data_IF_124562433086
#
_entry.id   IF_124562433086
#
_cell.length_a   1.000
_cell.length_b   1.000
_cell.length_c   1.000
_cell.angle_alpha   90.00
_cell.angle_beta   90.00
_cell.angle_gamma   90.00
#
_symmetry.space_group_name_H-M   'P 1'
#
loop_
_entity.id
_entity.type
_entity.pdbx_description
1 polymer ?
#
# COMPACT_ATOMS: atom_id res chain seq x y z
N UNK A 1 10.86 9.54 -21.09
CA UNK A 1 10.61 8.94 -19.51
C UNK A 1 9.54 8.82 -18.21
N UNK A 2 9.15 8.20 -18.54
CA UNK A 2 8.27 8.20 -16.71
C UNK A 2 8.68 8.69 -15.54
N UNK A 3 8.07 9.57 -15.03
CA UNK A 3 8.93 9.62 -13.80
C UNK A 3 8.87 8.47 -12.61
N UNK A 4 9.90 8.26 -11.48
CA UNK A 4 9.29 7.34 -10.69
C UNK A 4 8.68 7.43 -9.81
N UNK A 5 7.67 6.58 -9.44
CA UNK A 5 7.05 6.82 -8.27
C UNK A 5 6.30 5.23 -7.86
N UNK A 6 5.74 5.48 -6.74
CA UNK A 6 5.21 4.13 -6.51
C UNK A 6 3.57 4.28 -5.75
N UNK A 7 2.97 2.88 -6.02
CA UNK A 7 0.64 3.90 -5.69
C UNK A 7 0.40 2.94 -5.32
N UNK A 8 -0.48 2.92 -4.60
CA UNK A 8 -1.45 2.18 -4.02
C UNK A 8 -2.19 1.68 -4.78
N UNK A 9 -2.64 0.38 -5.27
CA UNK A 9 -3.69 0.04 -5.74
C UNK A 9 -4.96 -0.89 -4.81
N UNK A 10 -6.39 -0.57 -5.21
CA UNK A 10 -7.54 -0.56 -3.89
C UNK A 10 -8.63 -0.92 -4.66
N UNK A 11 -9.15 -1.88 -4.46
CA UNK A 11 -10.61 -2.03 -4.68
C UNK A 11 -11.22 -1.28 -4.17
N UNK A 12 -12.51 -0.77 -4.79
CA UNK A 12 -13.60 0.22 -3.72
C UNK A 12 -14.35 -0.46 -3.18
N UNK A 13 -15.02 -1.91 -3.83
CA UNK A 13 -15.75 -2.60 -3.60
C UNK A 13 -15.75 -4.28 -3.11
N UNK A 14 -15.14 -4.74 -1.79
CA UNK A 14 -15.25 -5.74 -1.52
C UNK A 14 -16.19 -7.03 -1.75
N UNK A 15 -17.47 -6.19 -2.07
CA UNK A 15 -18.73 -7.58 -2.62
C UNK A 15 -18.05 -7.83 -3.49
N UNK A 16 -17.67 -7.29 -4.51
CA UNK A 16 -17.68 -7.44 -6.06
C UNK A 16 -16.24 -9.00 -6.14
N UNK A 17 -15.75 -9.18 -4.97
CA UNK A 17 -14.69 -10.01 -4.71
C UNK A 17 -15.85 -11.59 -4.17
N UNK A 18 -16.73 -11.48 -3.54
CA UNK A 18 -17.58 -12.47 -3.24
C UNK A 18 -17.20 -12.38 -1.82
N UNK A 19 -17.47 -13.50 -1.18
CA UNK A 19 -17.20 -13.91 0.39
C UNK A 19 -15.59 -14.35 0.93
N UNK A 20 -14.68 -14.03 0.12
CA UNK A 20 -13.38 -14.35 0.31
C UNK A 20 -12.47 -13.32 1.28
N UNK A 21 -11.96 -13.48 1.98
CA UNK A 21 -11.22 -12.30 2.39
C UNK A 21 -10.67 -11.06 1.50
N UNK A 22 -11.13 -10.25 2.15
CA UNK A 22 -10.72 -8.68 1.63
C UNK A 22 -9.13 -9.10 1.09
N UNK A 23 -8.48 -8.42 0.12
CA UNK A 23 -7.04 -9.01 -0.53
C UNK A 23 -7.16 -7.71 -1.91
N UNK A 24 -7.88 -6.95 -1.99
CA UNK A 24 -8.11 -5.99 -2.54
C UNK A 24 -7.16 -4.73 -2.60
N UNK A 25 -6.11 -5.51 -2.15
CA UNK A 25 -4.88 -4.18 -2.33
C UNK A 25 -3.31 -4.40 -2.62
N UNK A 26 -2.86 -3.82 -3.33
CA UNK A 26 -1.43 -4.20 -3.58
C UNK A 26 -0.48 -2.97 -3.95
N UNK A 27 0.88 -3.11 -4.27
CA UNK A 27 1.75 -2.07 -4.68
C UNK A 27 2.25 -2.21 -5.69
N UNK A 28 2.16 -0.95 -6.85
CA UNK A 28 3.32 -0.84 -8.19
C UNK A 28 4.38 0.36 -7.82
N UNK A 29 5.03 -0.16 -8.65
CA UNK A 29 6.05 1.23 -9.50
C UNK A 29 5.61 1.38 -10.83
N UNK A 30 4.71 0.89 -11.69
CA UNK A 30 4.63 0.71 -12.50
C UNK A 30 3.11 1.25 -13.30
N UNK A 31 2.63 1.80 -14.31
CA UNK A 31 1.20 1.89 -14.76
C UNK A 31 0.44 0.55 -14.85
N UNK A 32 -0.56 0.26 -13.96
CA UNK A 32 -1.43 -0.63 -13.44
C UNK A 32 -2.41 -0.83 -14.22
N UNK A 33 -3.07 -1.57 -14.97
CA UNK A 33 -4.57 -2.15 -15.85
C UNK A 33 -5.47 -2.18 -14.68
N UNK A 34 -6.60 -1.54 -14.95
CA UNK A 34 -7.97 -1.50 -13.99
C UNK A 34 -8.20 -3.04 -13.62
N UNK A 35 -7.75 -4.08 -14.57
CA UNK A 35 -8.34 -5.75 -14.39
C UNK A 35 -7.09 -6.26 -13.19
N UNK A 36 -6.33 -5.31 -12.45
CA UNK A 36 -5.04 -5.75 -11.38
C UNK A 36 -5.72 -7.13 -10.71
N UNK A 37 -6.57 -6.55 -10.21
CA UNK A 37 -7.48 -7.60 -9.33
C UNK A 37 -8.72 -8.79 -10.60
N UNK A 38 -8.86 -10.04 -10.05
CA UNK A 38 -9.91 -10.71 -10.65
C UNK A 38 -11.06 -10.34 -10.25
N UNK A 39 -11.74 -9.02 -10.13
CA UNK A 39 -12.67 -8.58 -9.80
C UNK A 39 -13.18 -6.92 -9.29
N UNK A 40 -13.66 -6.16 -9.15
CA UNK A 40 -14.23 -4.57 -8.99
C UNK A 40 -13.28 -3.91 -9.18
N UNK A 41 -12.07 -4.08 -10.57
CA UNK A 41 -11.59 -3.03 -10.60
C UNK A 41 -10.61 -2.56 -9.52
N UNK A 42 -9.46 -2.38 -9.67
CA UNK A 42 -8.21 -1.54 -9.31
C UNK A 42 -8.09 -0.11 -9.67
N UNK A 43 -8.25 0.89 -8.40
CA UNK A 43 -7.72 2.17 -8.43
C UNK A 43 -6.58 2.19 -7.86
N UNK A 44 -5.65 3.10 -8.62
CA UNK A 44 -4.39 3.09 -8.35
C UNK A 44 -3.99 4.35 -7.35
N UNK A 45 -3.43 4.58 -6.50
CA UNK A 45 -3.39 5.95 -5.94
C UNK A 45 -1.83 6.16 -5.52
N UNK A 46 -1.20 7.22 -6.71
CA UNK A 46 0.18 7.50 -7.01
C UNK A 46 0.79 7.77 -5.46
N UNK A 47 1.56 8.13 -4.72
CA UNK A 47 2.33 8.75 -3.29
C UNK A 47 2.54 10.21 -3.85
N UNK A 48 2.97 10.31 -5.39
CA UNK A 48 3.56 11.40 -5.78
C UNK A 48 2.47 12.21 -6.81
N UNK A 49 2.20 13.04 -6.91
CA UNK A 49 1.68 14.01 -8.51
C UNK A 49 2.83 14.79 -8.65
N UNK A 50 3.31 14.53 -10.15
CA UNK A 50 4.39 15.62 -11.16
C UNK A 50 3.29 16.46 -11.91
N UNK A 51 3.77 17.76 -11.46
CA UNK A 51 2.91 19.05 -12.49
C UNK A 51 4.29 19.71 -13.08
N UNK A 52 4.16 20.43 -14.33
CA UNK A 52 4.60 20.77 -15.02
C UNK A 52 5.97 21.61 -14.73
N UNK A 53 7.30 21.16 -15.28
CA UNK A 53 8.57 21.20 -15.34
C UNK A 53 9.06 19.90 -14.03
N UNK A 54 8.35 18.94 -13.95
CA UNK A 54 8.99 17.87 -13.09
C UNK A 54 8.99 17.81 -11.94
N UNK A 55 8.37 19.13 -11.03
CA UNK A 55 8.38 19.50 -9.91
C UNK A 55 7.34 18.13 -9.34
N UNK A 56 8.16 17.61 -8.06
CA UNK A 56 7.20 16.17 -7.64
C UNK A 56 6.82 16.63 -5.95
N UNK A 57 5.17 16.11 -5.84
CA UNK A 57 4.72 16.85 -4.88
C UNK A 57 4.03 15.61 -4.35
N UNK A 58 4.05 15.46 -2.67
CA UNK A 58 3.51 14.32 -2.05
C UNK A 58 1.51 14.49 -2.16
N UNK A 59 1.15 13.34 -2.75
CA UNK A 59 -0.35 13.42 -3.31
C UNK A 59 -1.16 13.12 -2.02
N UNK A 60 -0.79 13.48 -0.79
CA UNK A 60 -1.30 13.79 0.63
C UNK A 60 -1.89 14.84 1.08
N UNK A 61 -3.02 15.24 1.52
CA UNK A 61 -4.27 16.30 2.22
C UNK A 61 -3.10 16.55 3.28
N UNK A 62 -2.44 17.94 3.48
CA UNK A 62 -1.81 17.82 4.00
C UNK A 62 -2.22 18.22 5.94
N UNK A 63 -3.73 18.67 5.57
CA UNK A 63 -3.90 18.70 6.44
C UNK A 63 -4.21 17.63 7.49
N UNK A 64 -4.66 16.56 6.85
CA UNK A 64 -4.67 14.99 7.49
C UNK A 64 -3.13 14.92 8.34
N UNK A 65 -2.16 15.30 7.45
CA UNK A 65 -0.86 14.88 7.61
C UNK A 65 -0.38 15.90 9.00
N UNK A 66 -0.63 17.25 9.16
CA UNK A 66 -0.70 17.73 10.06
C UNK A 66 -0.94 17.37 11.48
N UNK A 67 -2.56 16.83 11.20
CA UNK A 67 -3.05 16.69 12.51
C UNK A 67 -2.49 15.08 12.60
N UNK A 68 -1.98 14.43 11.89
CA UNK A 68 -1.03 13.15 12.44
C UNK A 68 -0.24 13.57 13.11
N UNK A 69 0.98 14.64 12.51
CA UNK A 69 2.03 15.06 13.35
C UNK A 69 1.63 15.57 14.48
N UNK A 70 0.94 16.16 14.78
CA UNK A 70 0.65 16.34 16.20
C UNK A 70 0.72 15.41 17.02
N UNK A 71 0.06 14.46 17.10
CA UNK A 71 0.50 13.02 17.64
C UNK A 71 1.69 12.47 17.90
N UNK A 72 2.08 11.82 16.72
CA UNK A 72 3.26 11.51 16.71
C UNK A 72 4.79 11.65 15.63
N UNK A 73 4.57 13.47 15.87
CA UNK A 73 5.78 14.32 15.62
C UNK A 73 5.97 13.82 13.94
N UNK A 74 7.00 14.44 13.32
CA UNK A 74 7.50 14.51 11.98
C UNK A 74 7.24 13.54 10.99
N UNK A 75 6.51 13.07 9.86
CA UNK A 75 6.88 12.10 8.92
C UNK A 75 7.19 12.15 7.85
N UNK A 76 7.37 11.30 6.97
CA UNK A 76 7.76 11.47 5.61
C UNK A 76 6.44 11.05 4.63
N UNK A 77 6.10 11.46 3.10
CA UNK A 77 5.32 11.19 2.99
C UNK A 77 5.28 9.18 2.86
N UNK A 78 6.36 8.84 2.82
CA UNK A 78 7.20 7.23 2.90
C UNK A 78 6.51 6.46 4.02
N UNK A 79 6.53 7.30 4.97
CA UNK A 79 6.10 6.27 6.26
C UNK A 79 4.44 6.72 6.27
N UNK A 80 3.92 7.43 6.14
CA UNK A 80 2.30 7.46 5.79
C UNK A 80 1.82 6.24 5.24
N UNK A 81 2.54 6.43 4.13
CA UNK A 81 2.25 5.20 3.17
C UNK A 81 2.44 3.52 3.29
N UNK A 82 3.21 3.51 3.94
CA UNK A 82 3.78 2.11 4.70
C UNK A 82 2.81 1.55 5.83
N UNK A 83 2.44 3.18 6.43
CA UNK A 83 1.81 2.32 7.65
C UNK A 83 0.60 2.13 7.01
N UNK A 84 -0.37 2.93 5.87
CA UNK A 84 -1.28 2.24 5.59
C UNK A 84 -1.15 1.43 4.85
N UNK A 85 -0.22 0.64 4.08
CA UNK A 85 0.09 -0.61 3.45
C UNK A 85 0.06 -1.71 4.53
N UNK A 86 0.61 -1.37 5.65
CA UNK A 86 1.11 -2.15 6.94
C UNK A 86 -0.60 -2.49 7.68
N UNK A 87 -1.58 -1.59 7.93
CA UNK A 87 -2.85 -2.06 7.86
C UNK A 87 -3.80 -2.04 6.95
N UNK A 88 -3.62 -2.26 6.27
CA UNK A 88 -4.54 -3.01 5.02
C UNK A 88 -3.99 -4.63 4.96
N UNK A 89 -3.21 -4.77 5.46
CA UNK A 89 -2.27 -6.23 5.48
C UNK A 89 -2.60 -6.70 6.68
N UNK A 90 -3.10 -5.84 7.44
CA UNK A 90 -3.36 -6.94 8.74
C UNK A 90 -4.54 -7.58 9.12
N UNK A 91 -4.13 -8.52 9.52
CA UNK A 91 -5.86 -9.79 9.23
C UNK A 91 -6.64 -9.13 10.54
N UNK A 92 -6.47 -8.55 11.86
CA UNK A 92 -7.19 -8.21 12.50
C UNK A 92 -8.10 -6.65 11.95
N UNK A 93 -7.24 -6.04 11.19
CA UNK A 93 -7.77 -4.98 10.78
C UNK A 93 -9.34 -5.53 9.94
N UNK A 94 -8.31 -6.61 8.76
CA UNK A 94 -9.77 -6.77 7.51
C UNK A 94 -10.64 -7.39 8.28
N UNK A 95 -10.72 -8.51 9.52
CA UNK A 95 -11.64 -8.87 9.82
C UNK A 95 -12.83 -7.60 10.86
N UNK A 96 -12.01 -6.88 11.65
CA UNK A 96 -12.46 -6.06 12.24
C UNK A 96 -13.51 -4.92 11.13
N UNK A 97 -13.07 -4.53 10.28
CA UNK A 97 -13.79 -4.00 9.22
C UNK A 97 -14.26 -4.34 8.14
N UNK A 98 -14.51 -5.98 8.12
CA UNK A 98 -15.03 -6.37 7.02
C UNK A 98 -16.41 -6.06 6.34
N UNK A 99 -17.48 -5.73 7.17
CA UNK A 99 -18.66 -5.34 6.41
C UNK A 99 -18.45 -3.61 6.22
N UNK A 100 -17.36 -2.90 6.22
CA UNK A 100 -17.03 -1.47 5.65
C UNK A 100 -16.73 -1.98 4.29
N UNK A 101 -15.32 -2.94 4.10
CA UNK A 101 -14.61 -3.25 2.95
C UNK A 101 -15.27 -3.90 2.25
N UNK A 102 -16.60 -4.32 2.37
CA UNK A 102 -17.32 -5.14 1.17
C UNK A 102 -17.98 -3.83 0.49
N UNK A 103 -18.13 -2.57 1.57
CA UNK A 103 -19.18 -1.63 0.47
C UNK A 103 -18.29 -0.65 0.05
N UNK A 104 -17.39 -0.09 0.35
CA UNK A 104 -16.64 1.03 -0.26
C UNK A 104 -15.01 0.99 0.86
N UNK A 105 -14.40 1.82 -0.23
CA UNK A 105 -12.83 1.86 0.36
C UNK A 105 -12.38 1.92 1.79
N UNK A 106 -11.30 1.28 1.76
CA UNK A 106 -11.12 1.20 3.32
C UNK A 106 -10.81 2.53 4.03
N UNK A 107 -10.93 2.50 5.23
CA UNK A 107 -10.83 3.47 6.44
C UNK A 107 -9.55 3.19 7.04
N UNK A 108 -8.46 3.83 7.24
CA UNK A 108 -7.29 3.75 8.29
C UNK A 108 -7.72 4.84 9.36
N UNK A 109 -7.38 4.37 10.59
CA UNK A 109 -8.01 5.21 11.85
C UNK A 109 -6.05 5.91 11.92
N UNK A 110 -6.21 7.25 12.35
CA UNK A 110 -4.67 7.39 12.71
C UNK A 110 -3.75 6.99 13.67
N UNK A 111 -2.61 7.17 13.65
CA UNK A 111 -2.20 6.22 14.51
C UNK A 111 -1.85 7.15 15.65
N UNK A 112 -1.97 6.10 16.87
CA UNK A 112 -2.36 6.80 18.96
C UNK A 112 -0.98 6.84 18.86
N UNK A 113 -0.07 6.25 18.99
CA UNK A 113 1.40 6.06 19.65
C UNK A 113 2.29 5.83 18.24
N UNK A 114 3.22 6.90 18.55
CA UNK A 114 4.63 7.18 17.83
C UNK A 114 5.49 5.33 18.03
N UNK A 115 5.36 4.92 19.05
CA UNK A 115 6.18 3.64 19.18
C UNK A 115 5.36 2.56 18.16
N UNK A 116 4.24 2.41 18.43
CA UNK A 116 3.60 1.31 17.16
C UNK A 116 2.96 1.97 15.89
N UNK A 117 3.23 2.92 15.93
CA UNK A 117 3.70 3.64 14.09
C UNK A 117 4.62 3.47 13.97
N UNK A 118 6.05 3.30 14.41
CA UNK A 118 7.07 3.43 14.25
C UNK A 118 7.49 1.51 13.40
N UNK A 119 6.62 0.74 14.41
CA UNK A 119 6.76 -0.51 14.31
C UNK A 119 6.11 -1.21 12.95
N UNK A 120 4.54 -0.52 12.76
CA UNK A 120 3.79 -0.49 11.47
C UNK A 120 4.26 -0.19 10.36
N UNK A 121 5.36 1.34 10.18
CA UNK A 121 6.15 1.34 9.10
C UNK A 121 6.98 1.00 8.87
N UNK A 122 7.67 0.06 9.87
CA UNK A 122 9.07 -0.62 9.36
C UNK A 122 8.29 -2.20 8.59
N UNK A 123 6.95 -2.69 9.28
CA UNK A 123 6.40 -3.89 8.62
C UNK A 123 5.69 -3.56 7.18
N UNK A 124 5.12 -2.47 7.33
CA UNK A 124 4.56 -2.16 5.99
C UNK A 124 5.84 -1.39 4.80
N UNK A 125 7.07 -1.34 5.11
CA UNK A 125 8.22 -0.71 4.01
C UNK A 125 9.12 -2.42 3.71
N UNK A 126 8.99 -3.26 4.45
CA UNK A 126 9.77 -4.23 5.07
C UNK A 126 8.59 -5.41 3.48
N UNK A 127 7.13 -5.26 3.82
CA UNK A 127 6.29 -5.98 2.85
C UNK A 127 6.39 -4.73 1.48
N UNK A 128 6.24 -3.41 1.52
CA UNK A 128 6.55 -3.25 0.14
C UNK A 128 7.37 -3.34 -0.76
N UNK A 129 8.46 -3.90 0.31
CA UNK A 129 9.79 -4.07 -0.56
C UNK A 129 10.08 -5.47 -1.21
N UNK A 130 9.24 -6.66 -0.55
CA UNK A 130 9.14 -7.98 -0.54
C UNK A 130 8.15 -7.48 -2.02
N UNK A 131 6.76 -7.15 -1.93
CA UNK A 131 6.13 -7.03 -2.91
C UNK A 131 6.79 -6.38 -4.34
N UNK A 132 7.68 -5.27 -4.39
CA UNK A 132 8.18 -4.81 -5.43
C UNK A 132 9.27 -5.76 -5.96
N UNK A 133 9.69 -6.69 -4.99
CA UNK A 133 11.18 -7.57 -5.45
C UNK A 133 12.17 -6.83 -5.14
N UNK A 134 12.40 -5.93 -4.25
CA UNK A 134 13.60 -5.02 -4.10
C UNK A 134 14.56 -5.61 -2.85
N UNK A 135 13.74 -6.18 -1.73
CA UNK A 135 14.40 -6.54 -0.91
C UNK A 135 15.64 -8.32 -1.15
N UNK A 136 16.56 -7.77 -0.88
CA UNK A 136 18.26 -8.88 -0.93
C UNK A 136 17.17 -10.39 -0.61
N UNK A 137 16.51 -10.55 -0.03
CA UNK A 137 16.24 -11.86 0.69
C UNK A 137 15.40 -12.75 -0.46
N UNK A 138 14.76 -11.56 -1.52
CA UNK A 138 14.11 -12.35 -2.75
C UNK A 138 15.00 -13.06 -3.65
N UNK A 139 16.26 -12.34 -3.49
CA UNK A 139 17.55 -13.53 -4.18
C UNK A 139 18.16 -14.57 -3.57
N UNK A 140 17.48 -14.78 -2.70
CA UNK A 140 17.88 -16.18 -1.74
C UNK A 140 16.67 -17.21 -2.06
N UNK A 141 17.23 -17.74 -2.99
CA UNK A 141 16.65 -18.93 -3.55
C UNK A 141 16.76 -20.66 -2.77
N UNK A 142 15.95 -20.82 -2.27
CA UNK A 142 16.06 -22.12 -1.22
C UNK A 142 15.46 -23.18 -1.97
N UNK A 143 14.90 -23.06 -3.22
CA UNK A 143 14.69 -24.17 -4.30
C UNK A 143 15.69 -23.96 -5.55
N UNK A 144 15.86 -25.23 -6.23
CA UNK A 144 16.54 -24.68 -7.26
C UNK A 144 16.12 -25.92 -8.65
N UNK A 145 16.16 -25.13 -9.74
CA UNK A 145 15.10 -26.42 -10.63
C UNK A 145 16.35 -27.13 -11.29
N UNK A 146 16.45 -28.43 -11.53
CA UNK A 146 17.17 -29.35 -12.26
C UNK A 146 17.17 -29.60 -13.33
N UNK A 147 16.74 -28.08 -13.71
CA UNK A 147 16.75 -28.49 -15.67
C UNK A 147 16.39 -26.71 -15.55
N UNK A 148 17.19 -26.25 -16.43
CA UNK A 148 16.93 -24.51 -16.37
C UNK A 148 15.53 -24.49 -17.92
N UNK A 149 14.80 -23.56 -17.51
CA UNK A 149 14.27 -23.39 -18.95
C UNK A 149 14.89 -23.15 -19.85
N UNK A 150 14.05 -24.44 -21.00
CA UNK A 150 14.58 -23.31 -22.25
C UNK A 150 13.58 -22.29 -23.06
#
# INVERSE_FOLDING_TARGET
MLNKNIGLIIGRQGQAVGNMQWNLSFITKSISDLNMFYRGGGMLFPLYLYVEGGIKIPNLKIEIVNEIEKNIGKISPEDLFDYIYAILHSPRYREKYKEFLKIDFPRVSYPKDTKTFKKLVAFGAELRSLHLLELPKVSQLITTYPIAGS
#
